data_IF_970439749045
#
_entry.id   IF_970439749045
#
_cell.length_a   1.000
_cell.length_b   1.000
_cell.length_c   1.000
_cell.angle_alpha   90.00
_cell.angle_beta   90.00
_cell.angle_gamma   90.00
#
_symmetry.space_group_name_H-M   'P 1'
#
loop_
_entity.id
_entity.type
_entity.pdbx_description
1 polymer ?
#
# COMPACT_ATOMS: atom_id res chain seq x y z
N UNK A 1 -2.55 30.29 -17.49
CA UNK A 1 -2.86 28.95 -16.75
C UNK A 1 -2.07 27.78 -17.54
N UNK A 2 -0.98 27.99 -17.52
CA UNK A 2 0.48 26.94 -18.08
C UNK A 2 0.90 26.74 -16.98
N UNK A 3 1.02 27.20 -15.72
CA UNK A 3 1.87 26.95 -14.20
C UNK A 3 1.48 25.29 -13.84
N UNK A 4 0.34 25.25 -14.02
CA UNK A 4 -0.38 24.05 -13.29
C UNK A 4 0.64 23.06 -14.32
N UNK A 5 0.88 22.28 -15.05
CA UNK A 5 1.34 21.22 -15.48
C UNK A 5 3.22 21.71 -15.49
N UNK A 6 3.41 22.64 -15.22
CA UNK A 6 4.92 22.61 -14.82
C UNK A 6 5.37 22.71 -13.34
N UNK A 7 4.32 22.77 -12.61
CA UNK A 7 4.23 22.79 -11.14
C UNK A 7 3.84 21.14 -11.27
N UNK A 8 3.53 20.17 -11.66
CA UNK A 8 2.98 18.50 -11.46
C UNK A 8 4.40 18.01 -12.08
N UNK A 9 4.84 18.88 -13.16
CA UNK A 9 6.08 18.19 -13.68
C UNK A 9 7.54 17.96 -12.55
N UNK A 10 7.44 19.41 -12.06
CA UNK A 10 8.87 19.11 -10.73
C UNK A 10 8.39 18.78 -9.55
N UNK A 11 7.11 18.78 -9.52
CA UNK A 11 6.80 17.82 -8.11
C UNK A 11 6.54 16.16 -8.03
N UNK A 12 6.51 16.02 -9.45
CA UNK A 12 6.33 14.43 -9.89
C UNK A 12 7.21 13.49 -9.06
N UNK A 13 7.96 13.66 -7.92
CA UNK A 13 8.88 12.77 -7.45
C UNK A 13 8.09 12.83 -5.85
N UNK A 14 7.55 14.11 -5.64
CA UNK A 14 6.67 14.34 -4.21
C UNK A 14 5.21 13.87 -4.33
N UNK A 15 5.22 13.50 -5.97
CA UNK A 15 3.51 12.81 -6.18
C UNK A 15 3.97 11.38 -5.68
N UNK A 16 4.83 11.01 -6.49
CA UNK A 16 5.21 9.62 -6.47
C UNK A 16 5.19 8.89 -5.27
N UNK A 17 6.11 10.07 -4.45
CA UNK A 17 5.89 9.44 -2.70
C UNK A 17 4.37 9.43 -2.10
N UNK A 18 3.91 10.57 -2.27
CA UNK A 18 2.59 10.79 -1.70
C UNK A 18 1.85 9.86 -1.83
N UNK A 19 1.63 9.15 -3.41
CA UNK A 19 0.83 8.27 -3.71
C UNK A 19 1.27 7.07 -2.98
N UNK A 20 2.36 6.77 -3.33
CA UNK A 20 3.30 5.45 -2.71
C UNK A 20 2.76 5.07 -1.11
N UNK A 21 2.90 6.11 -0.32
CA UNK A 21 2.68 6.38 1.40
C UNK A 21 1.46 5.90 1.37
N UNK A 22 0.20 6.54 0.69
CA UNK A 22 -1.19 6.44 0.68
C UNK A 22 -1.89 5.01 0.50
N UNK A 23 -0.59 4.83 -0.51
CA UNK A 23 -1.14 2.93 -0.85
C UNK A 23 -0.73 1.83 0.16
N UNK A 24 0.24 2.37 0.71
CA UNK A 24 0.69 1.57 1.89
C UNK A 24 -0.10 1.71 2.97
N UNK A 25 -0.88 3.23 3.37
CA UNK A 25 -1.58 3.17 4.38
C UNK A 25 -3.20 2.40 4.04
N UNK A 26 -3.67 2.40 2.93
CA UNK A 26 -4.82 1.61 1.93
C UNK A 26 -4.76 0.78 2.38
N UNK A 27 -3.54 -0.13 1.72
CA UNK A 27 -3.04 -1.78 1.69
C UNK A 27 -3.07 -2.59 3.52
N UNK A 28 -3.04 -1.52 4.14
CA UNK A 28 -3.36 -1.76 5.69
C UNK A 28 -4.75 -1.79 6.04
N UNK A 29 -5.65 -0.99 5.63
CA UNK A 29 -6.86 -0.76 5.89
C UNK A 29 -7.64 -1.98 5.84
N UNK A 30 -7.99 -2.89 7.01
CA UNK A 30 -9.36 -4.19 7.51
C UNK A 30 -10.42 -3.68 7.77
N UNK A 31 -10.74 -2.91 8.81
CA UNK A 31 -11.44 -2.47 9.08
C UNK A 31 -12.45 -1.64 8.64
N UNK A 32 -12.35 -0.93 7.38
CA UNK A 32 -13.19 -0.32 6.77
C UNK A 32 -13.69 -1.23 5.41
N UNK A 33 -13.05 -2.44 5.26
CA UNK A 33 -13.01 -3.52 4.19
C UNK A 33 -14.28 -4.48 4.57
N UNK A 34 -14.07 -4.53 5.41
CA UNK A 34 -15.22 -5.33 6.79
C UNK A 34 -16.36 -5.17 6.45
N UNK A 35 -16.55 -3.45 6.53
CA UNK A 35 -17.95 -2.99 7.10
C UNK A 35 -18.75 -2.76 5.56
N UNK A 36 -17.55 -2.23 4.59
CA UNK A 36 -18.18 -1.96 3.50
C UNK A 36 -18.68 -3.17 2.65
N UNK A 37 -18.41 -4.37 2.64
CA UNK A 37 -18.56 -5.73 1.76
C UNK A 37 -18.09 -6.18 1.22
N UNK A 38 -16.27 -5.91 1.63
CA UNK A 38 -14.49 -6.40 0.96
C UNK A 38 -14.80 -7.62 1.65
N UNK A 39 -15.82 -8.78 1.97
CA UNK A 39 -15.26 -10.01 2.63
C UNK A 39 -16.41 -11.53 1.78
N UNK A 40 -17.30 -10.98 0.90
CA UNK A 40 -18.04 -11.67 0.18
C UNK A 40 -17.19 -12.82 -0.58
N UNK A 41 -17.24 -14.09 -0.31
CA UNK A 41 -16.58 -14.79 -1.32
C UNK A 41 -16.05 -15.25 -2.74
N UNK A 42 -15.23 -14.87 -3.57
CA UNK A 42 -15.11 -14.77 -4.85
C UNK A 42 -15.42 -13.67 -5.79
N UNK A 43 -16.00 -12.99 -5.05
CA UNK A 43 -16.55 -11.62 -5.36
C UNK A 43 -15.75 -10.27 -5.06
N UNK A 44 -15.49 -9.99 -3.75
CA UNK A 44 -15.42 -8.72 -2.98
C UNK A 44 -14.41 -8.95 -2.33
N UNK A 45 -13.58 -10.31 -1.78
CA UNK A 45 -13.27 -10.65 -0.60
C UNK A 45 -11.67 -10.04 -0.94
N UNK A 46 -10.67 -9.15 -0.28
CA UNK A 46 -9.82 -9.02 -0.59
C UNK A 46 -8.52 -10.22 1.00
N UNK A 47 -7.45 -10.25 0.32
CA UNK A 47 -6.50 -10.71 1.11
C UNK A 47 -6.80 -10.69 2.81
N UNK A 48 -6.68 -9.66 3.20
CA UNK A 48 -7.00 -9.17 4.30
C UNK A 48 -8.10 -9.35 5.04
N UNK A 49 -9.23 -9.36 4.28
CA UNK A 49 -10.31 -9.64 5.04
C UNK A 49 -10.45 -11.47 5.17
N UNK A 50 -9.78 -12.38 3.92
CA UNK A 50 -9.52 -13.63 4.12
C UNK A 50 -8.65 -13.93 5.63
N UNK A 51 -7.52 -13.46 6.06
CA UNK A 51 -6.83 -13.96 6.74
C UNK A 51 -7.49 -12.94 8.20
N UNK A 52 -8.58 -12.25 8.16
CA UNK A 52 -9.35 -12.28 9.45
C UNK A 52 -10.29 -13.65 9.38
N UNK A 53 -10.95 -14.09 8.42
CA UNK A 53 -11.95 -14.81 8.52
C UNK A 53 -11.30 -16.35 8.73
N UNK A 54 -10.11 -16.47 8.23
CA UNK A 54 -9.27 -17.79 8.17
C UNK A 54 -9.08 -18.32 9.79
N UNK A 55 -8.96 -16.93 10.49
CA UNK A 55 -8.22 -16.62 11.94
C UNK A 55 -9.52 -16.94 12.65
N UNK A 56 -10.71 -16.80 12.44
CA UNK A 56 -11.74 -16.92 12.98
C UNK A 56 -12.36 -17.95 13.41
N UNK A 57 -12.39 -18.86 12.31
CA UNK A 57 -12.48 -20.04 11.95
C UNK A 57 -11.45 -21.31 12.46
N UNK A 58 -10.33 -20.85 12.94
CA UNK A 58 -9.18 -21.58 13.81
C UNK A 58 -8.28 -21.82 12.77
N UNK A 59 -8.50 -21.74 11.45
CA UNK A 59 -7.10 -22.32 10.56
C UNK A 59 -6.06 -21.12 10.52
N UNK A 60 -5.08 -21.72 11.51
CA UNK A 60 -3.95 -20.47 11.53
C UNK A 60 -3.33 -21.06 10.79
N UNK A 61 -3.05 -21.87 9.88
CA UNK A 61 -1.95 -22.30 9.15
C UNK A 61 -2.11 -21.50 7.68
N UNK A 62 -3.56 -21.47 7.08
CA UNK A 62 -3.53 -20.46 6.36
C UNK A 62 -3.70 -19.16 6.58
N UNK A 63 -3.85 -18.66 7.14
CA UNK A 63 -4.32 -17.11 7.82
C UNK A 63 -2.57 -16.96 8.03
N UNK A 64 -1.70 -17.45 8.42
CA UNK A 64 -1.00 -16.58 8.43
C UNK A 64 0.44 -17.32 7.48
N UNK A 65 0.23 -17.89 6.61
CA UNK A 65 0.65 -18.37 5.33
C UNK A 65 0.23 -17.24 4.38
N UNK A 66 -0.75 -16.41 4.64
CA UNK A 66 -1.43 -15.24 3.47
C UNK A 66 -0.80 -14.20 4.06
N UNK A 67 -1.06 -14.37 5.58
CA UNK A 67 -0.07 -12.70 6.43
C UNK A 67 1.19 -12.36 6.01
N UNK A 68 2.20 -13.57 6.02
CA UNK A 68 3.79 -13.83 5.84
C UNK A 68 3.58 -13.03 4.05
N UNK A 69 3.17 -13.62 3.23
CA UNK A 69 2.78 -12.86 2.03
C UNK A 69 2.75 -11.82 1.94
N UNK A 70 1.46 -11.23 2.72
CA UNK A 70 0.89 -9.73 2.57
C UNK A 70 2.45 -8.95 3.22
N UNK A 71 3.04 -9.50 4.29
CA UNK A 71 3.70 -8.37 4.80
C UNK A 71 5.39 -8.64 3.93
N UNK A 72 5.20 -9.72 3.54
CA UNK A 72 6.45 -9.44 2.03
C UNK A 72 6.11 -8.44 1.08
N UNK A 73 4.87 -8.54 0.17
CA UNK A 73 4.73 -7.09 -0.21
C UNK A 73 4.77 -5.71 0.54
N UNK A 74 4.22 -5.68 1.48
CA UNK A 74 4.14 -4.44 2.27
C UNK A 74 5.78 -3.72 2.47
N UNK A 75 6.60 -4.46 3.15
CA UNK A 75 7.67 -4.73 2.87
C UNK A 75 8.70 -4.11 1.52
N UNK A 76 8.46 -4.89 0.45
CA UNK A 76 8.91 -4.59 -0.66
C UNK A 76 8.62 -3.17 -1.37
N UNK A 77 7.43 -2.85 -1.13
CA UNK A 77 5.96 -1.92 -1.92
C UNK A 77 7.21 0.01 -0.77
N UNK A 78 7.00 -0.44 0.46
CA UNK A 78 7.87 0.28 1.33
C UNK A 78 9.28 0.41 1.31
N UNK A 79 10.24 -0.47 0.87
CA UNK A 79 11.76 -0.23 0.76
C UNK A 79 11.74 0.50 -0.82
N UNK A 80 10.31 0.17 -2.05
CA UNK A 80 10.63 1.00 -3.03
C UNK A 80 10.42 2.28 -2.99
N UNK A 81 9.39 2.94 -2.12
CA UNK A 81 9.03 4.00 -1.56
C UNK A 81 10.52 4.55 -0.92
N UNK A 82 11.25 4.38 -0.19
CA UNK A 82 12.49 4.69 0.76
C UNK A 82 13.29 4.77 -0.21
N UNK A 83 13.58 4.08 -1.53
CA UNK A 83 14.44 4.26 -2.53
C UNK A 83 14.47 4.66 -3.66
N UNK A 84 13.24 5.31 -3.86
CA UNK A 84 12.75 6.43 -4.60
C UNK A 84 12.65 7.85 -3.57
N UNK A 85 12.63 7.49 -2.52
CA UNK A 85 12.81 9.22 -1.39
C UNK A 85 14.28 9.43 -1.75
N UNK A 86 14.76 8.44 -1.20
CA UNK A 86 16.56 8.86 -0.85
C UNK A 86 17.45 9.04 -3.18
N UNK A 87 16.55 8.34 -3.67
CA UNK A 87 17.01 9.00 -4.87
C UNK A 87 16.54 10.70 -5.57
N UNK A 88 15.36 10.83 -4.73
CA UNK A 88 15.03 12.28 -4.94
C UNK A 88 16.14 12.96 -4.08
N UNK A 89 16.30 12.53 -2.64
CA UNK A 89 17.10 13.59 -1.99
C UNK A 89 18.52 14.05 -2.31
N UNK A 90 18.97 13.31 -2.86
CA UNK A 90 20.29 13.20 -3.67
C UNK A 90 20.65 14.20 -4.66
N UNK A 91 18.79 14.35 -5.60
CA UNK A 91 18.76 15.67 -6.26
C UNK A 91 18.05 16.53 -6.15
N UNK A 92 17.82 16.96 -4.44
CA UNK A 92 17.03 17.90 -4.26
C UNK A 92 18.63 18.50 -3.74
N UNK A 93 19.51 17.76 -2.49
CA UNK A 93 20.64 18.13 -2.08
C UNK A 93 21.85 19.04 -2.83
N UNK A 94 21.23 20.09 -3.69
CA UNK A 94 22.79 20.20 -4.58
C UNK A 94 21.72 21.76 -4.89
N UNK A 95 20.88 22.29 -4.38
CA UNK A 95 19.84 23.63 -4.32
C UNK A 95 20.10 24.29 -2.98
#
# INVERSE_FOLDING_TARGET
>A
MRAIPTLLWDGRFSLLIAVLAGFGRASAEVGAVIIVGGNINHLTRVMTTTITLETSKGNLAMALGLGLILVLIVILVNALTVAVRSGASRLQGWR
#
